data_IF_940663814214
#
_entry.id   IF_940663814214
#
_cell.length_a   1.000
_cell.length_b   1.000
_cell.length_c   1.000
_cell.angle_alpha   90.00
_cell.angle_beta   90.00
_cell.angle_gamma   90.00
#
_symmetry.space_group_name_H-M   'P 1'
#
loop_
_entity.id
_entity.type
_entity.pdbx_description
1 polymer ?
#
# COMPACT_ATOMS: atom_id res chain seq x y z
N UNK A 1 -38.66 43.89 18.77
CA UNK A 1 -39.97 43.37 18.31
C UNK A 1 -41.05 44.83 17.66
N UNK A 2 -41.65 44.93 16.56
CA UNK A 2 -42.60 45.83 15.99
C UNK A 2 -43.39 46.10 17.33
N UNK A 3 -44.00 47.32 17.66
CA UNK A 3 -44.96 47.55 18.54
C UNK A 3 -46.32 46.76 17.93
N UNK A 4 -47.03 46.36 18.87
CA UNK A 4 -48.14 45.68 18.50
C UNK A 4 -48.19 44.17 18.02
N UNK A 5 -46.86 43.52 18.45
CA UNK A 5 -46.65 42.03 17.69
C UNK A 5 -45.99 41.62 19.12
N UNK A 6 -46.36 40.11 19.33
CA UNK A 6 -45.89 39.44 20.28
C UNK A 6 -46.00 37.97 19.88
N UNK A 7 -45.01 37.17 20.65
CA UNK A 7 -45.14 35.93 20.34
C UNK A 7 -45.38 35.18 21.66
N UNK A 8 -46.04 34.04 21.56
CA UNK A 8 -46.20 33.22 22.51
C UNK A 8 -45.65 31.44 22.22
N UNK A 9 -44.82 30.57 22.74
CA UNK A 9 -45.15 29.25 22.39
C UNK A 9 -45.65 28.72 23.58
N UNK A 10 -47.36 28.01 23.20
CA UNK A 10 -47.96 27.36 23.90
C UNK A 10 -49.26 25.82 22.86
N UNK A 11 -49.16 25.17 23.34
CA UNK A 11 -50.68 24.26 23.23
C UNK A 11 -51.35 24.43 22.06
N UNK A 12 -51.71 24.71 21.36
CA UNK A 12 -52.74 25.48 20.37
C UNK A 12 -54.25 24.70 21.02
N UNK A 13 -54.51 23.64 21.50
CA UNK A 13 -55.51 23.16 22.08
C UNK A 13 -55.84 23.48 23.98
N UNK A 14 -54.66 23.99 24.30
CA UNK A 14 -54.57 25.00 25.45
C UNK A 14 -54.06 26.55 25.54
N UNK A 15 -54.52 27.04 25.23
CA UNK A 15 -53.79 28.74 24.62
C UNK A 15 -53.83 29.61 26.03
N UNK A 16 -52.85 30.18 26.73
CA UNK A 16 -52.20 30.68 27.72
C UNK A 16 -53.84 32.04 27.84
N UNK A 17 -54.51 32.42 26.73
CA UNK A 17 -55.52 33.66 27.22
C UNK A 17 -56.95 33.40 27.60
N UNK A 18 -57.18 34.81 28.20
CA UNK A 18 -58.61 34.35 28.81
C UNK A 18 -59.77 34.04 27.45
N UNK A 19 -61.14 33.90 28.19
CA UNK A 19 -62.09 33.59 26.79
C UNK A 19 -62.11 35.24 26.48
N UNK A 20 -62.43 35.18 24.95
CA UNK A 20 -63.08 36.09 24.19
C UNK A 20 -61.78 37.54 24.35
N UNK A 21 -60.37 37.07 24.23
CA UNK A 21 -59.53 37.66 24.27
C UNK A 21 -59.04 38.46 22.81
N UNK A 22 -59.23 37.93 21.59
CA UNK A 22 -58.95 38.09 20.23
C UNK A 22 -60.79 38.50 19.66
N UNK A 23 -60.23 39.58 18.44
CA UNK A 23 -62.28 39.59 17.64
C UNK A 23 -61.29 38.96 16.35
N UNK A 24 -60.19 38.51 16.44
CA UNK A 24 -59.61 37.64 14.89
C UNK A 24 -58.67 36.25 15.01
N UNK A 25 -58.94 35.18 14.47
CA UNK A 25 -57.68 34.45 14.40
C UNK A 25 -57.87 33.85 13.43
N UNK A 26 -56.36 33.56 12.58
CA UNK A 26 -56.09 33.40 11.53
C UNK A 26 -55.17 31.85 12.20
N UNK A 27 -55.39 30.83 11.00
CA UNK A 27 -55.05 29.38 11.32
C UNK A 27 -54.15 29.26 9.87
N UNK A 28 -53.22 29.00 8.79
CA UNK A 28 -52.98 28.74 7.99
C UNK A 28 -52.30 27.02 7.82
N UNK A 29 -52.55 26.15 6.88
CA UNK A 29 -52.12 24.62 6.87
C UNK A 29 -51.62 24.34 8.25
N UNK A 30 -52.29 24.41 9.13
CA UNK A 30 -52.19 23.47 10.70
C UNK A 30 -52.81 22.45 11.23
N UNK A 31 -54.04 22.85 10.29
CA UNK A 31 -55.46 21.64 11.16
C UNK A 31 -54.69 20.30 10.89
N UNK A 32 -54.20 19.89 9.78
CA UNK A 32 -53.97 18.45 9.51
C UNK A 32 -52.32 18.38 10.26
N UNK A 33 -51.69 19.03 10.92
CA UNK A 33 -51.29 18.61 11.47
C UNK A 33 -51.31 17.97 13.11
N UNK A 34 -52.43 18.45 13.65
CA UNK A 34 -53.43 18.18 14.71
C UNK A 34 -53.96 16.70 15.14
N UNK A 35 -53.63 16.32 15.91
CA UNK A 35 -54.41 14.66 16.49
C UNK A 35 -55.60 14.96 16.66
N UNK A 36 -55.38 16.45 17.52
CA UNK A 36 -57.01 16.85 18.36
C UNK A 36 -57.65 18.01 17.60
N UNK A 37 -57.79 18.15 16.42
CA UNK A 37 -58.17 19.01 15.36
C UNK A 37 -59.67 19.58 16.70
N UNK A 38 -60.49 18.55 17.08
CA UNK A 38 -61.50 18.92 17.25
C UNK A 38 -61.60 20.14 18.58
N UNK A 39 -60.54 19.60 19.43
CA UNK A 39 -59.96 20.07 20.60
C UNK A 39 -59.45 21.11 19.82
N UNK A 40 -59.00 21.32 19.68
CA UNK A 40 -58.13 22.74 18.78
C UNK A 40 -58.75 23.71 18.14
N UNK A 41 -60.06 23.32 17.68
CA UNK A 41 -61.39 24.40 17.16
C UNK A 41 -62.11 24.63 18.73
N UNK A 42 -62.16 24.01 19.20
CA UNK A 42 -63.31 24.34 20.58
C UNK A 42 -62.46 25.26 21.20
N UNK A 43 -60.76 25.09 21.50
CA UNK A 43 -59.92 26.37 21.91
C UNK A 43 -60.16 27.79 20.96
N UNK A 44 -59.94 27.81 19.81
CA UNK A 44 -60.09 28.91 19.23
C UNK A 44 -61.23 29.78 19.48
N UNK A 45 -62.29 28.77 19.81
CA UNK A 45 -63.85 29.27 19.89
C UNK A 45 -63.33 29.93 21.13
N UNK A 46 -62.93 29.57 22.31
CA UNK A 46 -62.96 30.13 23.57
C UNK A 46 -62.60 30.97 23.45
N UNK A 47 -61.20 31.10 22.86
CA UNK A 47 -60.26 32.39 22.69
C UNK A 47 -60.84 33.69 21.81
N UNK A 48 -62.14 33.58 21.16
CA UNK A 48 -62.33 34.13 20.13
C UNK A 48 -63.80 35.10 20.62
N UNK A 49 -63.70 36.10 20.70
CA UNK A 49 -65.03 37.08 20.70
C UNK A 49 -66.19 36.19 20.20
N UNK A 50 -67.35 36.27 20.82
CA UNK A 50 -68.59 35.60 19.75
C UNK A 50 -69.06 36.43 18.77
N UNK A 51 -68.18 37.56 18.50
CA UNK A 51 -68.46 37.93 17.20
C UNK A 51 -67.45 38.62 16.37
N UNK A 52 -66.45 37.80 17.10
CA UNK A 52 -64.95 37.29 16.01
C UNK A 52 -65.41 36.75 14.86
N UNK A 53 -64.18 37.06 14.50
CA UNK A 53 -63.47 35.71 13.21
C UNK A 53 -63.24 34.83 13.08
N UNK A 54 -63.10 33.52 12.40
CA UNK A 54 -62.17 32.66 12.27
C UNK A 54 -61.37 33.10 10.82
N UNK A 55 -60.28 32.89 10.16
CA UNK A 55 -59.91 32.68 9.09
C UNK A 55 -58.88 31.17 8.94
N UNK A 56 -59.50 30.10 8.65
CA UNK A 56 -58.15 29.28 8.47
C UNK A 56 -58.38 28.33 7.45
N UNK A 57 -57.47 27.51 7.33
CA UNK A 57 -57.19 27.02 6.00
C UNK A 57 -56.28 25.77 6.44
N UNK A 58 -56.89 24.41 5.01
CA UNK A 58 -56.52 22.89 5.10
C UNK A 58 -56.40 22.27 4.25
N UNK A 59 -55.67 21.66 3.77
CA UNK A 59 -55.41 20.75 2.35
C UNK A 59 -56.60 20.24 2.10
N UNK A 60 -57.19 20.00 0.62
CA UNK A 60 -58.15 19.21 0.33
C UNK A 60 -57.47 18.26 -0.09
N UNK A 61 -57.29 17.70 0.94
CA UNK A 61 -57.21 16.09 0.75
C UNK A 61 -56.90 15.25 -0.98
N UNK A 62 -58.32 14.84 -1.59
CA UNK A 62 -58.86 14.81 -2.92
C UNK A 62 -57.60 15.17 -3.52
N UNK A 63 -57.48 16.54 -3.76
CA UNK A 63 -56.43 17.39 -4.67
C UNK A 63 -55.08 17.06 -4.52
N UNK A 64 -54.53 17.27 -2.79
CA UNK A 64 -53.32 17.28 -2.66
C UNK A 64 -52.48 16.20 -2.35
N UNK A 65 -53.27 15.32 -1.88
CA UNK A 65 -53.02 13.47 -1.91
C UNK A 65 -53.20 12.88 -3.23
N UNK A 66 -54.28 12.36 -2.62
CA UNK A 66 -54.98 11.47 -3.61
C UNK A 66 -54.41 11.46 -4.96
N UNK A 67 -54.74 12.61 -5.66
CA UNK A 67 -55.09 12.99 -7.26
C UNK A 67 -53.00 13.08 -7.30
N UNK A 68 -52.27 13.53 -6.30
CA UNK A 68 -51.11 13.76 -6.54
C UNK A 68 -50.34 12.62 -6.30
N UNK A 69 -50.82 11.31 -5.82
CA UNK A 69 -50.39 9.75 -5.09
C UNK A 69 -49.06 10.81 -4.16
N UNK A 70 -49.35 12.11 -3.43
CA UNK A 70 -48.85 12.53 -2.37
C UNK A 70 -49.26 12.15 -1.23
N UNK A 71 -48.17 11.59 -0.36
CA UNK A 71 -47.82 11.71 1.31
C UNK A 71 -47.08 12.60 1.67
N UNK A 72 -47.71 13.04 2.94
CA UNK A 72 -47.24 13.90 3.56
C UNK A 72 -46.50 13.22 5.01
N UNK A 73 -45.90 12.99 5.61
CA UNK A 73 -45.60 12.39 6.79
C UNK A 73 -45.54 13.18 8.09
N UNK A 74 -45.75 14.31 7.82
CA UNK A 74 -46.40 15.26 9.24
C UNK A 74 -47.96 15.63 8.94
N UNK A 75 -48.81 15.18 7.83
CA UNK A 75 -50.27 15.13 8.11
C UNK A 75 -51.00 13.62 9.13
N UNK A 76 -51.03 14.11 9.86
CA UNK A 76 -51.59 13.25 11.03
C UNK A 76 -53.28 12.97 10.58
N UNK A 77 -53.63 13.95 10.05
CA UNK A 77 -55.27 13.48 9.82
C UNK A 77 -55.76 14.85 8.76
N UNK A 78 -55.56 14.36 6.87
CA UNK A 78 -56.57 15.17 5.81
C UNK A 78 -57.72 14.73 5.93
N UNK A 79 -58.52 16.28 5.82
CA UNK A 79 -60.15 16.17 5.15
C UNK A 79 -60.48 16.04 4.20
N UNK A 80 -61.46 15.91 3.90
CA UNK A 80 -62.12 16.04 2.82
C UNK A 80 -63.11 17.55 3.16
N UNK A 81 -62.99 18.12 1.62
CA UNK A 81 -64.20 19.20 2.07
C UNK A 81 -65.44 19.45 2.99
N UNK A 82 -66.41 17.81 2.33
CA UNK A 82 -66.96 17.97 3.85
C UNK A 82 -67.05 17.27 4.84
N UNK A 83 -66.28 17.15 5.58
CA UNK A 83 -65.94 16.15 6.52
C UNK A 83 -65.03 18.00 7.48
N UNK A 84 -64.60 18.43 6.80
CA UNK A 84 -63.97 19.98 7.03
C UNK A 84 -65.21 20.64 7.19
N UNK A 85 -65.97 20.72 6.24
CA UNK A 85 -67.50 21.48 6.63
C UNK A 85 -68.17 20.93 8.17
N UNK A 86 -68.67 19.76 8.40
CA UNK A 86 -68.94 19.38 9.47
C UNK A 86 -68.89 19.54 9.99
N UNK A 87 -67.16 19.61 10.43
CA UNK A 87 -66.25 19.33 11.71
C UNK A 87 -66.44 21.35 12.35
N UNK A 88 -66.36 21.74 11.27
CA UNK A 88 -66.21 23.68 11.57
C UNK A 88 -67.36 23.98 11.80
N UNK A 89 -68.74 23.14 11.43
CA UNK A 89 -69.97 23.94 11.48
C UNK A 89 -70.40 23.36 13.11
N UNK A 90 -69.50 22.52 13.64
CA UNK A 90 -70.15 22.06 15.29
C UNK A 90 -69.80 23.81 15.98
N UNK A 91 -68.92 24.23 15.92
CA UNK A 91 -68.53 25.34 16.37
C UNK A 91 -68.37 26.33 15.76
N UNK A 92 -69.13 26.77 14.73
CA UNK A 92 -69.09 27.68 13.59
C UNK A 92 -70.37 27.19 12.78
N UNK A 93 -71.48 28.06 13.04
CA UNK A 93 -72.76 27.64 12.12
C UNK A 93 -72.41 28.37 10.97
N UNK A 94 -71.90 29.75 10.71
CA UNK A 94 -71.86 30.43 9.31
C UNK A 94 -70.74 30.60 8.93
N UNK A 95 -70.20 30.22 7.87
CA UNK A 95 -69.00 29.72 7.39
C UNK A 95 -69.36 30.38 5.38
N UNK A 96 -68.48 30.97 4.94
CA UNK A 96 -67.95 31.46 3.45
C UNK A 96 -66.85 31.02 3.29
N UNK A 97 -66.81 30.00 2.02
CA UNK A 97 -66.04 29.11 1.64
C UNK A 97 -64.98 30.09 0.26
N UNK A 98 -63.64 30.13 0.50
CA UNK A 98 -62.91 30.71 -0.61
C UNK A 98 -61.77 29.44 -0.91
N UNK A 99 -61.65 28.86 -2.25
CA UNK A 99 -60.63 28.60 -2.55
C UNK A 99 -59.07 28.68 -2.70
N UNK A 100 -57.96 28.68 -2.49
CA UNK A 100 -56.91 28.99 -3.18
C UNK A 100 -56.33 28.05 -3.77
N UNK A 101 -55.73 28.23 -5.01
CA UNK A 101 -54.86 27.32 -5.63
C UNK A 101 -53.55 28.40 -6.18
N UNK A 102 -52.69 28.12 -6.20
CA UNK A 102 -51.02 28.53 -6.86
C UNK A 102 -51.28 28.29 -8.18
N UNK A 103 -51.64 29.08 -9.16
CA UNK A 103 -52.07 29.09 -10.73
C UNK A 103 -50.37 29.73 -11.45
N UNK A 104 -50.46 29.19 -12.53
CA UNK A 104 -49.78 30.11 -13.69
C UNK A 104 -50.92 30.54 -14.49
N UNK A 105 -51.33 32.24 -14.09
CA UNK A 105 -52.43 32.36 -15.33
C UNK A 105 -51.24 33.56 -16.52
N UNK A 106 -51.59 33.87 -17.57
CA UNK A 106 -51.77 34.81 -18.17
C UNK A 106 -52.62 35.46 -18.28
N UNK A 107 -52.18 36.77 -18.40
CA UNK A 107 -53.10 37.91 -17.87
C UNK A 107 -53.30 38.56 -19.05
N UNK A 108 -54.85 39.22 -19.84
CA UNK A 108 -54.82 39.84 -20.62
C UNK A 108 -56.07 41.00 -19.71
N UNK A 109 -55.73 42.32 -19.81
CA UNK A 109 -56.54 43.42 -19.53
C UNK A 109 -56.46 44.70 -20.24
N UNK A 110 -57.21 45.69 -19.89
CA UNK A 110 -57.55 46.58 -20.90
C UNK A 110 -56.45 47.57 -20.06
N UNK A 111 -55.69 48.57 -20.87
CA UNK A 111 -54.33 49.27 -20.60
C UNK A 111 -54.91 50.86 -20.20
N UNK A 112 -56.37 50.87 -20.57
CA UNK A 112 -57.54 51.78 -19.93
C UNK A 112 -58.90 51.93 -20.03
N UNK A 113 -58.69 51.09 -18.74
CA UNK A 113 -60.37 50.91 -18.23
C UNK A 113 -61.12 52.45 -17.91
N UNK A 114 -62.12 52.18 -18.50
CA UNK A 114 -63.54 53.27 -18.33
C UNK A 114 -64.29 52.91 -17.25
N UNK A 115 -64.97 54.05 -16.56
CA UNK A 115 -65.51 53.51 -15.82
C UNK A 115 -66.34 52.56 -15.50
N UNK A 116 -66.91 52.19 -16.61
CA UNK A 116 -68.00 51.02 -16.59
C UNK A 116 -67.67 49.49 -16.49
N UNK A 117 -65.95 50.13 -17.10
CA UNK A 117 -65.18 48.48 -16.79
C UNK A 117 -64.60 47.65 -15.55
N UNK A 118 -64.73 48.97 -14.73
CA UNK A 118 -63.97 48.80 -13.46
C UNK A 118 -64.64 48.17 -12.26
N UNK A 119 -64.84 46.60 -12.68
CA UNK A 119 -65.57 46.49 -11.71
C UNK A 119 -64.35 44.76 -11.24
N UNK A 120 -63.77 44.34 -10.49
CA UNK A 120 -62.86 43.47 -10.10
C UNK A 120 -61.90 42.91 -10.24
N UNK A 121 -60.96 43.43 -10.47
CA UNK A 121 -59.59 43.02 -10.32
C UNK A 121 -58.65 43.99 -8.97
N UNK A 122 -58.29 42.66 -8.61
CA UNK A 122 -57.46 43.10 -7.23
C UNK A 122 -56.09 42.31 -7.64
N UNK A 123 -54.94 43.08 -7.72
CA UNK A 123 -53.72 42.09 -7.85
C UNK A 123 -52.84 42.64 -6.84
N UNK A 124 -52.50 41.52 -5.90
CA UNK A 124 -51.38 41.77 -5.13
C UNK A 124 -49.62 40.73 -5.62
N UNK A 125 -49.13 41.77 -5.39
CA UNK A 125 -47.52 41.44 -5.77
C UNK A 125 -46.55 41.31 -4.06
N UNK A 126 -46.13 39.75 -4.30
CA UNK A 126 -45.44 39.06 -3.02
C UNK A 126 -43.78 38.84 -3.42
N UNK A 127 -43.21 39.58 -2.77
CA UNK A 127 -41.75 39.20 -3.65
C UNK A 127 -41.06 38.37 -2.12
N UNK A 128 -40.33 37.47 -2.03
CA UNK A 128 -39.59 36.62 -1.25
C UNK A 128 -38.99 37.68 -0.53
N UNK A 129 -37.95 38.47 -0.51
CA UNK A 129 -36.83 38.96 -0.01
C UNK A 129 -37.56 40.61 0.59
N UNK A 130 -38.42 40.72 -0.24
CA UNK A 130 -39.59 42.12 0.69
C UNK A 130 -40.75 41.71 0.39
N UNK A 131 -41.76 41.57 1.30
CA UNK A 131 -43.13 41.42 1.17
C UNK A 131 -43.69 42.88 1.35
N UNK A 132 -43.65 43.85 0.09
CA UNK A 132 -44.11 44.40 -0.92
C UNK A 132 -45.42 44.38 -1.20
N UNK A 133 -46.33 44.45 -0.89
CA UNK A 133 -47.74 44.32 -1.65
C UNK A 133 -47.80 45.75 -2.41
N UNK A 134 -47.10 45.37 -3.34
CA UNK A 134 -47.26 46.79 -4.67
C UNK A 134 -48.65 46.89 -5.32
N UNK A 135 -49.53 47.87 -5.29
CA UNK A 135 -50.59 48.01 -6.13
C UNK A 135 -50.76 48.03 -7.38
N UNK A 136 -50.42 47.40 -8.74
CA UNK A 136 -50.35 47.07 -9.85
C UNK A 136 -50.05 45.95 -11.09
N UNK A 137 -50.63 46.29 -11.78
CA UNK A 137 -50.17 45.06 -12.83
C UNK A 137 -48.88 45.14 -13.78
N UNK A 138 -48.40 43.91 -13.73
CA UNK A 138 -47.33 43.99 -13.90
C UNK A 138 -46.78 44.13 -15.58
N UNK A 139 -45.66 44.69 -15.80
CA UNK A 139 -45.26 45.23 -17.11
C UNK A 139 -45.71 43.78 -18.34
N UNK A 140 -46.27 44.40 -19.64
CA UNK A 140 -46.67 43.20 -20.15
C UNK A 140 -45.85 42.77 -21.08
N UNK A 141 -45.81 41.15 -20.81
CA UNK A 141 -44.65 40.66 -21.59
C UNK A 141 -45.08 40.46 -23.19
N UNK A 142 -46.76 40.37 -23.82
CA UNK A 142 -46.89 40.74 -25.12
C UNK A 142 -47.95 42.37 -25.16
N UNK A 143 -48.07 41.92 -26.20
CA UNK A 143 -49.29 43.22 -26.56
C UNK A 143 -50.19 42.77 -27.08
N UNK A 144 -51.44 42.70 -27.06
CA UNK A 144 -52.63 42.49 -27.94
C UNK A 144 -53.58 43.21 -28.83
N UNK A 145 -53.66 43.65 -30.06
CA UNK A 145 -54.19 44.43 -30.84
C UNK A 145 -54.69 43.70 -32.07
N UNK A 146 -56.27 44.51 -31.61
CA UNK A 146 -57.40 44.24 -32.42
C UNK A 146 -57.47 45.82 -33.16
N UNK A 147 -57.13 45.51 -34.72
CA UNK A 147 -57.36 45.76 -35.91
C UNK A 147 -58.40 45.82 -36.88
N UNK A 148 -59.26 46.89 -37.15
CA UNK A 148 -59.99 46.99 -38.02
C UNK A 148 -60.07 47.90 -39.25
N UNK A 149 -60.96 47.76 -40.10
CA UNK A 149 -60.94 49.15 -41.54
C UNK A 149 -61.75 50.12 -41.58
N UNK A 150 -63.36 49.89 -40.40
CA UNK A 150 -64.07 50.85 -40.20
C UNK A 150 -64.48 50.67 -38.59
N UNK A 151 -64.39 52.14 -37.93
CA UNK A 151 -64.61 52.06 -36.60
C UNK A 151 -65.56 51.36 -35.86
N UNK A 152 -66.64 50.92 -36.74
CA UNK A 152 -67.91 49.74 -35.62
C UNK A 152 -67.02 48.63 -35.75
N UNK A 153 -66.19 48.22 -36.16
CA UNK A 153 -65.87 46.81 -36.15
C UNK A 153 -63.93 46.72 -35.53
N UNK A 154 -63.79 47.96 -34.54
CA UNK A 154 -62.67 47.81 -34.25
C UNK A 154 -62.80 47.09 -32.52
N UNK A 155 -63.95 47.34 -31.68
CA UNK A 155 -64.24 47.76 -31.03
C UNK A 155 -64.90 45.90 -30.59
N UNK A 156 -63.62 45.40 -29.83
CA UNK A 156 -63.58 44.01 -29.36
C UNK A 156 -63.68 44.46 -27.88
N UNK A 157 -64.98 44.58 -27.18
CA UNK A 157 -64.89 44.61 -25.81
C UNK A 157 -64.12 43.56 -25.46
N UNK A 158 -63.08 43.85 -24.82
CA UNK A 158 -62.66 42.76 -23.14
C UNK A 158 -63.48 42.80 -21.70
N UNK A 159 -63.64 41.75 -21.14
CA UNK A 159 -63.92 41.93 -20.24
C UNK A 159 -62.94 42.35 -19.28
N UNK A 160 -62.80 43.59 -17.96
CA UNK A 160 -62.20 44.10 -17.07
C UNK A 160 -60.80 43.25 -16.20
N UNK A 161 -61.00 41.66 -16.55
CA UNK A 161 -60.30 40.99 -16.38
C UNK A 161 -60.48 39.28 -17.40
N UNK A 162 -59.16 39.17 -17.95
CA UNK A 162 -59.43 38.15 -18.46
C UNK A 162 -58.65 36.76 -18.33
N UNK A 163 -58.59 35.99 -17.67
CA UNK A 163 -57.52 34.71 -17.24
C UNK A 163 -57.52 33.34 -17.93
N UNK A 164 -56.52 33.84 -18.84
CA UNK A 164 -56.12 32.38 -19.40
C UNK A 164 -55.24 31.30 -18.23
N UNK A 165 -56.07 30.29 -18.11
CA UNK A 165 -55.38 29.28 -16.51
C UNK A 165 -54.84 27.66 -17.60
N UNK A 166 -53.85 27.40 -17.10
CA UNK A 166 -53.71 26.10 -17.44
C UNK A 166 -54.47 25.05 -16.34
N UNK A 167 -55.61 24.52 -17.34
CA UNK A 167 -57.14 23.64 -16.41
C UNK A 167 -55.96 22.32 -15.86
N UNK A 168 -54.94 21.87 -17.08
CA UNK A 168 -54.22 20.64 -16.51
C UNK A 168 -52.73 20.61 -15.65
N UNK A 169 -52.64 21.73 -15.15
CA UNK A 169 -51.31 21.97 -14.37
C UNK A 169 -50.48 21.38 -14.97
N UNK A 170 -49.61 21.64 -16.54
CA UNK A 170 -49.12 20.95 -16.91
C UNK A 170 -47.72 21.49 -16.24
N UNK A 171 -47.39 23.04 -16.58
CA UNK A 171 -46.69 23.50 -15.71
C UNK A 171 -46.16 23.49 -14.61
N UNK A 172 -47.15 23.19 -13.45
CA UNK A 172 -47.15 22.66 -11.98
C UNK A 172 -45.97 21.36 -12.10
N UNK A 173 -47.11 20.41 -13.06
CA UNK A 173 -46.68 18.79 -13.26
C UNK A 173 -45.33 18.66 -13.27
N UNK A 174 -44.73 19.15 -14.06
CA UNK A 174 -43.65 19.37 -14.61
C UNK A 174 -42.37 19.79 -13.78
N UNK A 175 -42.68 20.61 -12.64
CA UNK A 175 -41.75 21.59 -12.03
C UNK A 175 -41.89 20.28 -11.36
N UNK A 176 -42.72 19.71 -10.39
CA UNK A 176 -42.93 18.39 -9.33
C UNK A 176 -42.26 17.61 -9.96
N UNK A 177 -42.52 16.99 -11.26
CA UNK A 177 -41.76 15.92 -11.74
C UNK A 177 -39.64 15.82 -11.71
N UNK A 178 -39.48 17.84 -12.26
CA UNK A 178 -38.43 17.91 -11.96
C UNK A 178 -37.64 17.87 -10.76
N UNK A 179 -38.28 17.91 -9.60
CA UNK A 179 -38.33 18.51 -8.49
C UNK A 179 -38.00 16.84 -7.35
N UNK A 180 -38.82 15.88 -8.21
CA UNK A 180 -39.15 14.54 -7.99
C UNK A 180 -37.68 13.74 -8.81
N UNK A 181 -37.32 14.28 -9.82
CA UNK A 181 -36.20 13.25 -10.68
C UNK A 181 -34.88 13.77 -9.85
N UNK A 182 -34.70 15.05 -9.27
CA UNK A 182 -33.76 15.94 -8.60
C UNK A 182 -33.57 14.70 -7.42
N UNK A 183 -34.40 14.88 -6.29
CA UNK A 183 -34.55 13.64 -5.45
C UNK A 183 -34.38 12.25 -5.28
N UNK A 184 -34.67 11.74 -6.54
CA UNK A 184 -34.47 10.30 -7.20
C UNK A 184 -33.11 10.23 -7.69
N UNK A 185 -32.09 11.17 -7.90
CA UNK A 185 -30.82 10.90 -8.24
C UNK A 185 -30.33 11.13 -6.86
N UNK A 186 -30.77 11.56 -5.65
CA UNK A 186 -29.54 11.77 -4.48
C UNK A 186 -29.02 10.73 -3.68
N UNK A 187 -29.63 9.34 -3.84
CA UNK A 187 -29.33 8.13 -3.22
C UNK A 187 -28.81 7.22 -3.54
N UNK A 188 -28.34 7.37 -5.31
CA UNK A 188 -26.70 7.42 -6.36
C UNK A 188 -25.75 8.25 -5.53
N UNK A 189 -25.96 9.15 -5.20
CA UNK A 189 -24.95 10.29 -5.07
C UNK A 189 -24.31 9.60 -3.75
N UNK A 190 -25.30 9.10 -2.70
CA UNK A 190 -24.76 8.80 -1.51
C UNK A 190 -24.32 7.45 -1.48
N UNK A 191 -24.24 6.48 -2.48
CA UNK A 191 -24.15 5.28 -2.91
C UNK A 191 -22.67 5.35 -3.38
N UNK A 192 -22.38 6.70 -4.10
CA UNK A 192 -21.23 6.84 -4.64
C UNK A 192 -20.33 7.43 -3.61
N UNK A 193 -20.45 8.25 -2.18
CA UNK A 193 -20.05 8.34 -1.43
C UNK A 193 -19.62 7.42 -0.62
N UNK A 194 -20.33 6.45 -0.66
CA UNK A 194 -20.01 5.18 0.52
C UNK A 194 -19.34 4.32 -0.92
N UNK A 195 -18.90 4.13 -1.75
CA UNK A 195 -17.80 3.94 -2.41
C UNK A 195 -16.63 4.30 -2.40
N UNK A 196 -16.45 5.68 -2.23
CA UNK A 196 -15.70 6.76 -1.72
C UNK A 196 -14.67 6.24 -0.57
N UNK A 197 -15.72 6.32 0.56
CA UNK A 197 -15.24 5.42 1.84
C UNK A 197 -14.62 4.04 1.68
N UNK A 198 -14.92 3.46 1.23
CA UNK A 198 -14.31 2.17 0.87
C UNK A 198 -12.91 1.97 -0.02
N UNK A 199 -12.89 2.96 -0.76
CA UNK A 199 -11.48 2.93 -1.38
C UNK A 199 -10.70 3.59 -0.52
N UNK A 200 -11.03 4.64 0.66
CA UNK A 200 -10.18 5.26 1.82
C UNK A 200 -9.84 4.06 2.46
N UNK A 201 -10.19 2.95 2.75
CA UNK A 201 -10.36 2.40 3.77
C UNK A 201 -8.90 1.21 3.32
N UNK A 202 -9.19 0.87 1.87
CA UNK A 202 -8.33 0.06 1.54
C UNK A 202 -6.47 0.73 1.41
N UNK A 203 -6.84 2.12 0.63
CA UNK A 203 -6.06 2.79 0.84
C UNK A 203 -4.72 2.65 2.38
N UNK A 204 -5.49 2.55 3.22
CA UNK A 204 -5.34 2.24 4.74
C UNK A 204 -4.72 1.19 4.95
N UNK A 205 -4.99 -0.13 4.47
CA UNK A 205 -4.46 -1.48 4.54
C UNK A 205 -3.31 -1.08 3.55
N UNK A 206 -2.98 -0.68 2.33
CA UNK A 206 -1.83 -0.58 1.31
C UNK A 206 -1.28 0.10 2.54
N UNK A 207 -1.36 1.26 2.69
CA UNK A 207 0.19 2.03 3.79
C UNK A 207 0.21 0.72 5.20
N UNK A 208 -0.42 -0.15 5.04
CA UNK A 208 -0.14 -0.92 6.59
C UNK A 208 1.22 -1.76 6.10
N UNK A 209 0.68 -2.34 4.91
CA UNK A 209 1.62 -3.10 4.24
C UNK A 209 2.88 -2.64 3.82
N UNK A 210 3.18 -1.26 3.38
CA UNK A 210 4.32 -0.42 3.16
C UNK A 210 4.91 -0.34 4.60
N UNK A 211 4.40 -0.10 5.18
CA UNK A 211 5.15 0.10 6.73
C UNK A 211 5.96 -1.12 7.61
N UNK A 212 5.06 -2.42 6.89
CA UNK A 212 5.84 -3.93 7.15
C UNK A 212 7.36 -4.02 6.36
N UNK A 213 6.83 -2.99 5.02
CA UNK A 213 7.84 -3.89 4.20
C UNK A 213 9.22 -2.63 4.41
N UNK A 214 8.91 -1.49 5.21
CA UNK A 214 9.72 -1.07 5.34
C UNK A 214 10.86 -1.23 6.84
N UNK A 215 9.65 -2.21 7.56
CA UNK A 215 10.45 -2.73 8.73
C UNK A 215 11.27 -3.90 8.30
N UNK A 216 11.26 -4.75 6.96
CA UNK A 216 11.48 -5.76 6.52
C UNK A 216 12.89 -5.23 6.18
N UNK A 217 12.90 -3.92 5.44
CA UNK A 217 14.03 -3.34 4.89
C UNK A 217 14.86 -2.91 5.88
N UNK A 218 14.31 -2.61 6.69
CA UNK A 218 15.63 -2.02 8.35
C UNK A 218 16.26 -3.62 8.82
N UNK A 219 15.61 -4.60 9.28
CA UNK A 219 15.99 -5.52 9.51
C UNK A 219 17.07 -6.39 8.51
N UNK A 220 16.51 -6.44 7.38
CA UNK A 220 17.38 -7.06 6.30
C UNK A 220 18.92 -6.33 6.41
N UNK A 221 18.69 -4.53 6.06
CA UNK A 221 19.86 -3.72 6.76
C UNK A 221 20.89 -4.24 8.10
N UNK A 222 20.19 -4.64 9.19
CA UNK A 222 21.09 -4.56 10.51
C UNK A 222 21.52 -6.38 10.07
N UNK A 223 20.86 -7.32 9.20
CA UNK A 223 21.67 -8.42 9.15
C UNK A 223 22.85 -7.91 8.29
N UNK A 224 22.86 -6.87 7.52
CA UNK A 224 23.90 -7.03 6.13
C UNK A 224 25.21 -6.26 7.37
N UNK A 225 24.90 -5.74 8.93
CA UNK A 225 26.00 -5.07 9.45
C UNK A 225 26.03 -5.92 10.08
N UNK A 226 25.64 -7.59 10.83
CA UNK A 226 25.99 -8.53 11.15
C UNK A 226 26.65 -9.07 10.39
N UNK A 227 26.88 -9.33 9.12
CA UNK A 227 27.34 -10.20 8.35
C UNK A 227 28.82 -9.87 8.01
N UNK A 228 28.73 -7.79 7.70
CA UNK A 228 30.02 -7.24 7.32
C UNK A 228 31.21 -7.35 8.96
N UNK A 229 30.16 -7.36 10.52
CA UNK A 229 30.89 -7.32 11.35
C UNK A 229 31.50 -9.01 11.19
N UNK A 230 31.31 -10.55 10.87
CA UNK A 230 31.86 -11.99 10.92
C UNK A 230 32.75 -11.70 9.51
N UNK A 231 32.57 -10.82 8.76
CA UNK A 231 33.84 -11.11 7.73
C UNK A 231 35.06 -10.26 8.46
N UNK A 232 34.94 -9.33 9.17
CA UNK A 232 36.11 -8.17 10.01
C UNK A 232 36.95 -9.59 10.22
N UNK A 233 36.05 -10.51 11.42
CA UNK A 233 36.37 -11.19 12.44
C UNK A 233 36.92 -12.00 11.30
N UNK A 234 37.07 -12.92 10.66
CA UNK A 234 37.78 -13.76 9.73
C UNK A 234 38.41 -13.02 9.07
N UNK A 235 38.53 -11.55 7.97
CA UNK A 235 39.90 -11.25 8.30
C UNK A 235 41.04 -10.93 9.11
N UNK A 236 40.58 -11.08 10.59
CA UNK A 236 41.69 -10.66 11.61
C UNK A 236 42.03 -12.44 11.65
N UNK A 237 40.80 -13.48 11.63
CA UNK A 237 41.42 -14.45 11.90
C UNK A 237 42.53 -15.19 10.76
N UNK A 238 42.30 -14.80 9.48
CA UNK A 238 42.89 -15.28 8.32
C UNK A 238 44.50 -14.04 8.16
N UNK A 239 44.66 -12.99 8.87
CA UNK A 239 45.79 -12.29 9.28
C UNK A 239 46.80 -13.37 10.39
N UNK A 240 46.03 -13.63 11.47
CA UNK A 240 46.66 -14.43 12.90
C UNK A 240 47.03 -15.35 11.74
N UNK A 241 46.50 -16.40 11.13
CA UNK A 241 46.98 -17.59 10.67
C UNK A 241 48.35 -17.67 9.33
N UNK A 242 48.22 -16.41 8.85
CA UNK A 242 49.27 -15.90 8.05
C UNK A 242 50.67 -15.63 8.80
N UNK A 243 50.25 -14.49 9.80
CA UNK A 243 51.63 -14.99 10.71
C UNK A 243 52.49 -16.02 11.33
N UNK A 244 51.05 -16.98 11.72
CA UNK A 244 51.65 -18.11 12.22
C UNK A 244 52.53 -19.20 11.21
N UNK A 245 51.93 -18.78 9.78
CA UNK A 245 52.61 -19.40 8.47
C UNK A 245 53.88 -18.88 8.31
N UNK A 246 54.05 -17.56 8.96
CA UNK A 246 55.36 -16.98 8.53
C UNK A 246 56.38 -17.05 9.48
N UNK A 247 55.78 -17.95 10.85
CA UNK A 247 57.00 -18.28 11.45
C UNK A 247 57.84 -19.37 11.30
N UNK A 248 56.75 -20.48 11.14
CA UNK A 248 56.57 -21.91 10.96
C UNK A 248 57.65 -21.60 9.66
N UNK A 249 57.42 -21.12 8.20
CA UNK A 249 58.57 -20.71 7.49
C UNK A 249 59.81 -20.36 7.96
N UNK A 250 60.01 -19.64 8.70
CA UNK A 250 61.03 -19.27 9.09
C UNK A 250 61.87 -20.49 10.05
N UNK A 251 61.59 -21.41 10.85
CA UNK A 251 61.79 -22.44 11.70
C UNK A 251 62.12 -23.53 10.44
N UNK A 252 61.36 -23.64 9.43
CA UNK A 252 62.08 -24.43 8.40
C UNK A 252 63.01 -24.05 7.76
N UNK A 253 63.31 -22.53 7.62
CA UNK A 253 64.51 -21.82 7.30
C UNK A 253 65.58 -22.57 7.82
N UNK A 254 65.68 -22.42 9.33
CA UNK A 254 66.18 -22.48 9.94
C UNK A 254 66.95 -23.88 9.83
N UNK A 255 66.04 -25.01 10.06
CA UNK A 255 66.07 -26.23 9.87
C UNK A 255 67.31 -26.74 8.22
N UNK A 256 66.87 -26.10 7.56
CA UNK A 256 67.36 -26.23 5.92
C UNK A 256 68.85 -25.87 6.44
N UNK A 257 69.16 -24.69 6.95
CA UNK A 257 70.64 -24.43 7.39
C UNK A 257 70.98 -25.49 8.19
N UNK A 258 70.54 -26.08 8.94
CA UNK A 258 71.16 -26.97 9.50
C UNK A 258 71.64 -28.10 9.09
N UNK A 259 70.45 -28.42 8.65
CA UNK A 259 70.59 -29.98 7.37
C UNK A 259 72.04 -29.31 6.40
N UNK A 260 71.82 -27.97 5.66
CA UNK A 260 72.98 -27.87 4.66
C UNK A 260 74.23 -27.82 5.82
N UNK A 261 74.02 -28.04 6.86
CA UNK A 261 75.48 -27.98 7.68
C UNK A 261 76.07 -29.52 7.35
N UNK A 262 74.93 -29.91 8.27
CA UNK A 262 75.18 -31.49 8.46
C UNK A 262 75.73 -31.80 6.84
N UNK A 263 75.38 -32.10 6.15
CA UNK A 263 75.67 -32.54 4.83
C UNK A 263 76.98 -32.28 4.43
N UNK A 264 77.29 -30.52 4.35
CA UNK A 264 78.53 -30.12 4.25
C UNK A 264 79.88 -30.82 5.08
N UNK A 265 79.85 -31.23 6.41
CA UNK A 265 80.25 -32.60 7.22
C UNK A 265 79.99 -33.99 6.86
N UNK A 266 79.28 -34.38 6.76
CA UNK A 266 79.34 -35.22 6.22
C UNK A 266 79.92 -35.53 5.01
N UNK A 267 80.45 -34.84 4.21
CA UNK A 267 81.03 -34.58 2.67
C UNK A 267 82.27 -34.54 2.92
N UNK A 268 82.69 -33.76 4.28
CA UNK A 268 84.29 -33.71 4.69
C UNK A 268 84.89 -35.14 4.83
N UNK A 269 84.26 -35.82 5.90
CA UNK A 269 84.49 -36.98 6.59
C UNK A 269 84.50 -37.63 5.55
N UNK A 270 83.68 -37.93 4.25
CA UNK A 270 83.38 -38.85 3.01
C UNK A 270 84.73 -38.65 2.56
N UNK A 271 85.39 -37.33 2.34
CA UNK A 271 86.94 -37.17 1.70
C UNK A 271 87.87 -37.47 2.35
N UNK A 272 87.84 -36.91 3.73
CA UNK A 272 89.05 -37.66 4.78
C UNK A 272 88.98 -39.02 4.90
N UNK A 273 87.81 -40.21 4.44
CA UNK A 273 87.41 -41.32 4.57
C UNK A 273 88.57 -41.88 3.03
N UNK A 274 88.32 -41.20 1.96
CA UNK A 274 88.98 -41.79 1.00
C UNK A 274 90.33 -41.41 0.50
N UNK A 275 90.65 -40.10 1.51
CA UNK A 275 92.19 -40.08 1.50
C UNK A 275 92.71 -41.02 2.34
N UNK A 276 91.83 -41.58 3.16
CA UNK A 276 92.70 -42.57 3.93
C UNK A 276 92.94 -43.69 3.63
N UNK A 277 91.32 -44.61 2.84
CA UNK A 277 91.75 -45.35 1.45
C UNK A 277 93.12 -45.54 0.70
N UNK A 278 92.91 -44.32 0.24
CA UNK A 278 94.00 -44.19 -0.53
C UNK A 278 95.70 -43.97 -0.26
N UNK A 279 95.65 -43.59 0.99
CA UNK A 279 97.02 -43.99 2.30
C UNK A 279 97.11 -45.63 2.30
N UNK A 280 95.86 -46.50 2.37
CA UNK A 280 96.24 -48.25 2.81
C UNK A 280 96.30 -48.46 1.53
N UNK A 281 95.58 -48.50 0.23
CA UNK A 281 95.98 -48.89 -0.68
C UNK A 281 97.46 -48.61 -1.41
N UNK A 282 98.41 -47.56 -1.13
CA UNK A 282 99.23 -47.09 -1.03
C UNK A 282 100.41 -48.10 0.11
N UNK A 283 100.18 -48.44 0.87
CA UNK A 283 100.51 -49.32 1.44
C UNK A 283 100.55 -50.60 1.52
N UNK A 284 99.75 -51.33 0.94
CA UNK A 284 99.18 -52.55 0.44
C UNK A 284 100.28 -52.87 -0.58
N UNK A 285 100.35 -51.90 -2.02
CA UNK A 285 101.33 -51.87 -2.93
C UNK A 285 102.65 -51.79 -2.74
N UNK A 286 103.41 -51.23 -1.28
CA UNK A 286 104.59 -51.35 -0.74
C UNK A 286 105.27 -52.15 -0.60
N UNK A 287 103.78 -53.32 0.48
CA UNK A 287 104.31 -54.52 0.82
C UNK A 287 104.09 -55.51 0.17
N UNK A 288 103.28 -55.35 -1.42
CA UNK A 288 103.26 -56.21 -2.71
C UNK A 288 104.85 -55.94 -3.31
N UNK A 289 105.30 -54.61 -3.14
CA UNK A 289 106.99 -54.85 -3.73
C UNK A 289 107.76 -55.78 -3.12
N UNK A 290 107.40 -55.59 -1.76
CA UNK A 290 108.66 -56.01 -0.59
C UNK A 290 107.84 -57.39 -0.99
N UNK A 291 107.09 -57.97 -0.68
CA UNK A 291 106.93 -59.53 -0.91
C UNK A 291 107.90 -59.76 -2.63
N UNK A 292 107.22 -59.33 -3.77
CA UNK A 292 108.03 -59.76 -4.94
C UNK A 292 109.67 -59.61 -4.16
N UNK A 293 110.53 -58.69 -4.08
CA UNK A 293 111.74 -58.51 -3.60
C UNK A 293 112.30 -59.98 -3.14
N UNK A 294 111.49 -60.26 -1.82
CA UNK A 294 111.61 -61.00 -0.81
C UNK A 294 111.61 -62.64 -1.58
N UNK A 295 110.92 -62.46 -2.50
CA UNK A 295 110.75 -63.96 -4.09
C UNK A 295 111.66 -64.13 -4.62
N UNK A 296 111.92 -62.52 -5.54
CA UNK A 296 113.23 -62.56 -5.93
C UNK A 296 114.79 -63.12 -5.49
N UNK A 297 114.98 -62.54 -4.37
CA UNK A 297 115.90 -63.48 -3.12
C UNK A 297 116.07 -64.66 -2.86
N UNK A 298 114.61 -65.02 -2.63
CA UNK A 298 114.82 -66.44 -2.53
C UNK A 298 114.90 -67.41 -4.23
N UNK A 299 114.55 -67.22 -5.04
CA UNK A 299 114.68 -67.55 -6.44
C UNK A 299 116.45 -67.98 -6.67
N UNK A 300 117.23 -66.34 -6.45
CA UNK A 300 118.47 -66.20 -6.43
C UNK A 300 119.21 -66.61 -5.65
N UNK A 301 118.91 -67.25 -4.08
CA UNK A 301 119.47 -68.33 -2.93
C UNK A 301 119.42 -70.10 -3.94
N UNK A 302 117.82 -70.07 -4.22
CA UNK A 302 117.73 -71.35 -4.79
C UNK A 302 118.66 -72.37 -6.00
N UNK A 303 118.80 -70.67 -7.05
CA UNK A 303 119.72 -71.07 -7.95
C UNK A 303 121.55 -71.07 -7.66
N UNK A 304 121.81 -70.54 -6.69
CA UNK A 304 123.17 -70.39 -6.15
C UNK A 304 123.30 -72.13 -5.15
N UNK A 305 122.24 -72.81 -4.58
CA UNK A 305 122.44 -74.12 -4.45
C UNK A 305 122.10 -75.19 -5.36
N UNK A 306 121.79 -74.60 -6.14
CA UNK A 306 121.57 -75.85 -7.63
C UNK A 306 123.17 -75.59 -7.82
N UNK A 307 123.77 -74.89 -8.00
CA UNK A 307 125.13 -74.76 -8.97
C UNK A 307 126.13 -75.11 -8.00
N UNK A 308 125.79 -75.21 -6.72
CA UNK A 308 126.90 -75.89 -5.40
C UNK A 308 126.23 -77.54 -5.52
N UNK A 309 125.30 -77.76 -6.22
CA UNK A 309 125.12 -79.48 -6.06
C UNK A 309 125.62 -79.59 -7.15
N UNK A 310 125.56 -78.92 -8.58
CA UNK A 310 126.14 -79.31 -9.42
C UNK A 310 127.28 -79.51 -9.83
N UNK A 311 127.83 -78.47 -9.05
CA UNK A 311 129.63 -78.87 -8.88
C UNK A 311 130.03 -79.83 -7.57
N UNK A 312 129.63 -80.31 -6.56
CA UNK A 312 130.20 -81.15 -5.90
C UNK A 312 129.85 -82.75 -6.61
N UNK A 313 128.67 -82.88 -6.89
CA UNK A 313 128.45 -83.77 -8.15
C UNK A 313 129.50 -84.33 -9.20
N UNK A 314 129.90 -83.11 -9.79
CA UNK A 314 131.20 -83.36 -10.81
C UNK A 314 132.39 -83.47 -10.38
N UNK A 315 132.81 -82.96 -8.78
CA UNK A 315 134.08 -83.09 -8.30
C UNK A 315 134.29 -84.94 -7.96
N UNK A 316 133.20 -85.31 -7.22
CA UNK A 316 132.45 -86.56 -7.12
C UNK A 316 132.42 -87.44 -8.30
N UNK A 317 132.67 -87.64 -9.07
CA UNK A 317 133.01 -88.35 -10.50
C UNK A 317 133.75 -88.58 -10.95
N UNK A 318 134.93 -87.79 -10.96
CA UNK A 318 136.11 -87.81 -11.29
C UNK A 318 137.29 -88.22 -10.23
N UNK A 319 137.02 -88.76 -8.88
CA UNK A 319 137.53 -89.33 -8.12
C UNK A 319 137.11 -90.62 -7.99
N UNK A 320 136.35 -91.37 -8.73
CA UNK A 320 135.80 -92.98 -8.72
C UNK A 320 136.68 -93.33 -9.72
N UNK A 321 137.27 -92.73 -10.64
CA UNK A 321 137.85 -93.82 -11.70
C UNK A 321 139.23 -94.16 -11.64
N UNK A 322 139.89 -93.61 -10.74
CA UNK A 322 141.12 -93.69 -10.46
C UNK A 322 141.93 -94.14 -9.59
N UNK A 323 141.43 -94.89 -8.71
CA UNK A 323 141.85 -95.73 -7.53
C UNK A 323 141.56 -96.79 -7.34
N UNK A 324 141.90 -98.15 -7.89
CA UNK A 324 142.68 -99.48 -7.39
C UNK A 324 142.58 -100.74 -8.10
N UNK A 325 143.64 -100.72 -8.33
CA UNK A 325 143.82 -101.65 -9.47
C UNK A 325 143.89 -103.11 -9.46
N UNK A 326 143.12 -103.80 -8.25
CA UNK A 326 143.37 -105.25 -7.72
C UNK A 326 142.34 -106.32 -7.36
N UNK A 327 141.19 -106.63 -8.23
CA UNK A 327 140.67 -107.41 -8.13
C UNK A 327 139.60 -107.82 -9.09
N UNK A 328 139.25 -108.53 -10.32
CA UNK A 328 139.00 -108.93 -11.51
C UNK A 328 137.86 -110.34 -10.71
N UNK A 329 137.13 -110.42 -10.93
CA UNK A 329 136.26 -111.93 -10.15
C UNK A 329 135.36 -111.78 -9.20
N UNK A 330 134.67 -111.54 -9.08
CA UNK A 330 133.06 -111.95 -9.57
C UNK A 330 131.91 -110.97 -9.01
N UNK A 331 130.71 -111.68 -9.53
CA UNK A 331 128.98 -111.56 -8.75
C UNK A 331 128.85 -110.12 -8.85
N UNK A 332 127.61 -109.74 -10.22
CA UNK A 332 126.05 -110.35 -10.03
C UNK A 332 125.79 -109.15 -9.01
N UNK A 333 124.71 -108.13 -9.73
CA UNK A 333 123.31 -108.08 -9.80
C UNK A 333 122.36 -107.20 -9.08
N UNK A 334 121.23 -106.17 -9.14
CA UNK A 334 121.28 -105.46 -9.71
C UNK A 334 119.75 -104.26 -9.28
N UNK A 335 118.93 -103.82 -9.79
CA UNK A 335 118.96 -102.84 -10.08
C UNK A 335 117.67 -101.48 -9.71
N UNK A 336 118.36 -100.52 -9.82
CA UNK A 336 117.02 -99.47 -10.01
C UNK A 336 117.66 -97.99 -10.50
#
# INVERSE_FOLDING_TARGET
GQEGLWYTVADCRKLPFADASFDLVVSFETLEHIAGQRAFLAEVRRVLDPRGALIISSPNKLEYSDRRNHQNEFHVGELYRDELATMLQEYFPHARWYGQRNTFVSLIWDEQPSEQTNRATQWLNVARQSPRTDAGLPEPMYFLCTLASTTESATLSLPGLSLLGDREEFIYRDYEQAVRDVRRIEPAREALAAQLWTAEHMLKEVRALLAEREQNASDLKSETRRLAQQLMERDTEVADYRAGLAVEREQAGIEVEALRAQIANLTKQSFDLHAAAARDSSRVREMDSRLKERDQSLVRQAELLTKRAHEINRRASLLWWLKLPWLRLLGRVPPV
#
